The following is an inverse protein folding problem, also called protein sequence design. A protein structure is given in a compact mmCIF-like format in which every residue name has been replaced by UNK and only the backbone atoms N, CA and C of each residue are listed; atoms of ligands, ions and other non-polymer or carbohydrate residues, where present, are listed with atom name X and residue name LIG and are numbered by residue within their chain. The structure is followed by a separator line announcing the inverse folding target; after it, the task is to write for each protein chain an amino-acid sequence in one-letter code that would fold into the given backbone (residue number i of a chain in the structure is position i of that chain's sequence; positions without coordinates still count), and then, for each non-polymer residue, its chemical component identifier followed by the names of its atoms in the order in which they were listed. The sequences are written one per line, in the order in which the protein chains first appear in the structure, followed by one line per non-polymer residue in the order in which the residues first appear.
data_IF_907951940645
#
_entry.id   IF_907951940645
#
_cell.length_a   1.000
_cell.length_b   1.000
_cell.length_c   1.000
_cell.angle_alpha   90.00
_cell.angle_beta   90.00
_cell.angle_gamma   90.00
#
_symmetry.space_group_name_H-M   'P 1'
#
loop_
_entity.id
_entity.type
_entity.pdbx_description
1 polymer ?
#
# COMPACT_ATOMS: atom_id res chain seq x y z
N UNK A 1 18.26 2.81 1.40
CA UNK A 1 17.03 2.92 1.58
C UNK A 1 16.68 4.48 2.68
N UNK A 2 15.67 4.75 2.19
CA UNK A 2 15.06 5.84 2.48
C UNK A 2 14.26 5.52 4.16
N UNK A 3 14.57 6.31 4.97
CA UNK A 3 14.39 5.67 6.20
C UNK A 3 13.16 6.91 6.84
N UNK A 4 12.03 6.53 6.75
CA UNK A 4 10.87 7.24 7.43
C UNK A 4 10.31 6.84 8.69
N UNK A 5 10.64 7.75 9.43
CA UNK A 5 9.94 8.01 11.32
C UNK A 5 8.44 7.06 11.02
N UNK A 6 8.66 6.45 12.14
CA UNK A 6 7.31 5.81 12.32
C UNK A 6 6.65 6.11 13.50
N UNK A 7 6.81 6.97 13.88
CA UNK A 7 6.41 8.31 14.83
C UNK A 7 6.90 9.53 15.00
N UNK A 8 6.33 10.53 15.08
CA UNK A 8 6.60 12.06 15.57
C UNK A 8 5.91 12.56 14.44
N UNK A 9 6.56 13.64 13.98
CA UNK A 9 6.67 14.98 13.15
C UNK A 9 7.59 14.56 12.10
N UNK A 10 7.27 15.04 11.07
CA UNK A 10 8.27 14.77 10.15
C UNK A 10 8.27 15.52 8.62
N UNK A 11 9.02 15.79 7.59
CA UNK A 11 8.63 16.39 6.70
C UNK A 11 9.15 15.90 5.62
N UNK A 12 8.68 15.35 4.72
CA UNK A 12 8.93 14.96 3.01
C UNK A 12 9.00 16.12 2.33
N UNK A 13 10.07 16.46 1.32
CA UNK A 13 10.27 17.35 0.59
C UNK A 13 10.34 16.93 -0.59
N UNK A 14 9.81 17.41 -1.84
CA UNK A 14 10.49 17.28 -3.54
C UNK A 14 9.89 16.07 -3.36
N UNK A 15 8.89 15.67 -2.91
CA UNK A 15 7.36 15.08 -3.58
C UNK A 15 6.81 14.78 -4.71
N UNK A 16 6.62 14.04 -5.36
CA UNK A 16 5.84 14.32 -6.68
C UNK A 16 4.56 13.87 -6.08
N UNK A 17 3.44 14.75 -6.20
CA UNK A 17 1.50 14.22 -6.11
C UNK A 17 1.41 14.72 -7.07
N UNK A 18 0.04 13.75 -7.83
CA UNK A 18 -0.68 13.87 -8.48
C UNK A 18 -2.08 14.53 -8.17
N UNK A 19 -2.59 15.36 -9.36
CA UNK A 19 -3.74 16.26 -9.36
C UNK A 19 -4.83 15.55 -8.49
N UNK A 20 -5.65 14.49 -8.76
CA UNK A 20 -6.25 13.25 -8.34
C UNK A 20 -6.27 13.52 -7.03
N UNK A 21 -5.27 13.46 -6.13
CA UNK A 21 -4.68 13.23 -4.64
C UNK A 21 -4.92 14.69 -4.10
N UNK A 22 -4.51 15.81 -4.72
CA UNK A 22 -4.15 16.93 -4.11
C UNK A 22 -5.51 18.05 -4.53
N UNK A 23 -6.92 17.65 -4.50
CA UNK A 23 -7.50 18.81 -5.70
C UNK A 23 -7.85 19.82 -4.11
N UNK A 24 -7.22 21.24 -5.27
CA UNK A 24 -7.45 22.44 -4.52
C UNK A 24 -5.76 23.03 -4.04
N UNK A 25 -4.48 22.11 -4.50
CA UNK A 25 -3.45 22.54 -4.25
C UNK A 25 -2.61 23.63 -5.13
N UNK A 26 -2.47 24.87 -4.46
CA UNK A 26 -2.38 26.08 -5.36
C UNK A 26 -0.86 25.25 -5.72
N UNK A 27 -0.18 24.83 -6.98
CA UNK A 27 0.48 24.64 -8.10
C UNK A 27 0.57 24.25 -9.29
N UNK A 28 1.26 24.51 -10.19
CA UNK A 28 1.40 23.96 -11.54
C UNK A 28 1.55 22.52 -11.95
N UNK A 29 0.77 21.58 -12.48
CA UNK A 29 0.95 20.32 -12.86
C UNK A 29 2.14 20.13 -14.14
N UNK A 30 2.31 19.23 -14.42
CA UNK A 30 2.74 18.83 -15.60
C UNK A 30 2.35 18.27 -16.29
N UNK A 31 2.62 17.66 -17.50
CA UNK A 31 1.04 17.25 -18.25
C UNK A 31 0.49 15.49 -18.05
N UNK A 32 1.36 15.62 -17.23
CA UNK A 32 0.94 14.13 -16.31
C UNK A 32 0.40 14.03 -15.31
N UNK A 33 0.31 15.23 -14.89
CA UNK A 33 -0.94 15.56 -14.05
C UNK A 33 -0.09 15.44 -12.41
N UNK A 34 0.88 15.77 -12.36
CA UNK A 34 2.37 15.76 -11.03
C UNK A 34 2.59 17.26 -10.93
N UNK A 35 3.18 17.47 -9.73
CA UNK A 35 3.59 18.41 -8.96
C UNK A 35 4.71 18.44 -8.02
N UNK A 36 5.62 18.54 -7.83
CA UNK A 36 6.76 18.89 -7.13
C UNK A 36 5.67 19.72 -5.69
N UNK A 37 5.91 18.63 -4.86
CA UNK A 37 5.46 19.22 -3.33
C UNK A 37 6.06 18.79 -1.66
N UNK A 38 5.85 19.31 -1.07
CA UNK A 38 6.55 19.25 0.79
C UNK A 38 4.87 18.85 1.05
N UNK A 39 5.33 17.40 2.01
CA UNK A 39 4.40 17.22 2.81
C UNK A 39 4.64 17.32 4.50
N UNK A 40 3.84 18.07 5.15
CA UNK A 40 4.52 17.94 6.86
C UNK A 40 2.91 16.47 7.30
N UNK A 41 3.99 16.13 8.32
CA UNK A 41 3.51 14.57 9.46
C UNK A 41 3.52 15.33 10.65
N UNK A 42 2.38 15.58 11.35
CA UNK A 42 2.47 15.51 12.83
C UNK A 42 1.65 14.65 13.15
N UNK A 43 1.94 13.88 14.52
CA UNK A 43 1.42 13.01 15.32
C UNK A 43 0.56 11.83 14.62
N UNK A 44 1.24 11.16 13.11
CA UNK A 44 0.49 10.26 12.07
C UNK A 44 -0.60 11.03 10.87
N UNK A 45 -0.40 12.04 11.44
CA UNK A 45 -1.59 12.97 10.09
C UNK A 45 -0.73 13.90 9.64
N UNK A 46 -1.17 14.04 8.13
CA UNK A 46 -0.53 15.02 7.39
C UNK A 46 -1.43 16.14 7.69
N UNK A 47 -0.43 17.41 8.65
CA UNK A 47 -0.54 18.48 8.89
C UNK A 47 -0.58 19.68 7.79
N UNK A 48 -0.11 19.69 6.74
CA UNK A 48 0.33 20.26 5.08
C UNK A 48 0.34 19.36 4.38
N UNK A 49 0.15 20.04 3.09
CA UNK A 49 0.60 20.02 1.94
C UNK A 49 0.52 21.71 1.21
N UNK A 50 2.09 21.71 0.85
CA UNK A 50 2.87 22.67 0.11
C UNK A 50 3.16 22.43 -1.36
N UNK A 51 3.03 23.56 -2.19
CA UNK A 51 3.74 23.61 -3.51
C UNK A 51 5.58 23.39 -3.10
N UNK A 52 6.29 22.50 -3.46
CA UNK A 52 7.77 22.26 -3.16
C UNK A 52 8.31 24.21 -3.37
N UNK A 53 8.93 24.29 -2.24
CA UNK A 53 10.08 26.00 -2.39
C UNK A 53 11.07 25.24 -1.85
N UNK A 54 12.51 25.76 -2.32
CA UNK A 54 13.40 25.09 -1.76
C UNK A 54 13.81 26.23 -0.72
N UNK A 55 13.60 27.27 -0.65
CA UNK A 55 13.50 28.84 0.30
C UNK A 55 12.97 27.68 1.78
N UNK A 56 11.74 27.46 1.46
CA UNK A 56 10.92 26.73 2.34
C UNK A 56 10.97 25.27 2.86
N UNK A 57 12.24 24.67 2.82
CA UNK A 57 12.37 23.33 3.24
C UNK A 57 13.14 23.48 4.78
N UNK A 58 12.14 22.97 5.67
CA UNK A 58 13.02 22.73 6.94
C UNK A 58 14.33 21.81 7.03
N UNK A 59 15.08 22.71 7.73
CA UNK A 59 16.13 21.56 7.84
C UNK A 59 15.80 20.35 8.90
N UNK A 60 16.43 19.33 8.16
CA UNK A 60 16.25 17.51 8.80
C UNK A 60 14.86 17.45 7.81
N UNK A 61 14.42 17.93 6.55
CA UNK A 61 13.25 17.24 5.63
C UNK A 61 13.95 15.69 5.27
N UNK A 62 13.18 15.42 4.88
CA UNK A 62 13.38 14.11 4.08
C UNK A 62 13.23 14.18 2.56
N UNK A 63 14.10 14.44 1.58
CA UNK A 63 14.08 14.50 0.39
C UNK A 63 14.06 13.32 -0.44
N UNK A 64 12.51 13.19 -1.03
CA UNK A 64 12.58 12.23 -1.81
C UNK A 64 12.95 11.93 -3.16
N UNK A 65 13.52 13.33 -3.94
CA UNK A 65 14.20 13.22 -4.95
C UNK A 65 12.89 12.97 -5.83
N UNK A 66 11.83 14.02 -5.94
CA UNK A 66 11.24 13.95 -6.94
C UNK A 66 10.05 12.32 -6.94
N UNK A 67 10.74 11.38 -5.93
CA UNK A 67 9.88 9.96 -5.89
C UNK A 67 8.37 10.41 -5.83
N UNK A 68 7.45 9.84 -6.38
CA UNK A 68 5.80 9.73 -6.42
C UNK A 68 5.37 8.75 -4.74
N UNK A 69 4.47 10.03 -4.52
CA UNK A 69 3.60 9.71 -3.11
C UNK A 69 2.42 9.66 -3.39
N UNK A 70 1.89 8.17 -2.93
CA UNK A 70 0.18 7.74 -3.30
C UNK A 70 -0.14 7.07 -1.60
N UNK A 71 -1.21 7.78 -1.18
CA UNK A 71 -1.83 6.78 -0.23
C UNK A 71 -1.45 5.37 -0.35
N UNK A 72 -1.74 4.77 0.74
CA UNK A 72 -1.33 3.07 0.80
C UNK A 72 -2.80 2.69 -0.51
N UNK A 73 -2.39 1.59 -0.74
CA UNK A 73 -3.70 0.94 -1.89
C UNK A 73 -4.73 0.43 -1.21
N UNK A 74 -5.49 0.17 -1.87
CA UNK A 74 -7.11 -0.54 -1.37
C UNK A 74 -7.07 -1.60 -1.80
N UNK A 75 -6.97 -2.88 -1.97
CA UNK A 75 -7.35 -4.20 -1.66
C UNK A 75 -9.07 -4.50 -1.80
N UNK A 76 -9.92 -4.24 -1.94
CA UNK A 76 -11.10 -4.35 -2.37
C UNK A 76 -11.72 -5.75 -2.21
N UNK A 77 -11.10 -6.99 -2.76
CA UNK A 77 -11.83 -8.51 -2.84
C UNK A 77 -10.59 -9.65 -2.72
N UNK A 78 -10.47 -9.41 -1.41
CA UNK A 78 -9.42 -11.12 -1.28
C UNK A 78 -10.14 -12.37 -1.03
N UNK A 79 -9.73 -13.13 -1.34
CA UNK A 79 -9.97 -14.77 -0.63
C UNK A 79 -8.66 -15.10 0.30
N UNK A 80 -8.47 -14.43 0.91
CA UNK A 80 -7.21 -14.90 1.98
C UNK A 80 -7.81 -15.89 2.76
N UNK A 81 -8.65 -16.59 3.24
CA UNK A 81 -9.11 -17.74 3.77
C UNK A 81 -8.62 -19.18 2.50
N UNK A 82 -8.69 -18.99 1.42
CA UNK A 82 -8.45 -20.16 0.68
C UNK A 82 -7.28 -19.58 -0.52
N UNK A 83 -6.92 -18.83 -0.06
CA UNK A 83 -5.48 -18.56 -0.16
C UNK A 83 -4.30 -19.14 -0.11
N UNK A 84 -3.26 -19.66 -0.67
CA UNK A 84 -2.27 -20.30 -0.33
C UNK A 84 -2.32 -21.55 -0.15
N UNK A 85 -3.36 -22.11 -0.97
CA UNK A 85 -3.48 -23.96 -0.98
C UNK A 85 -2.99 -24.76 -2.47
N UNK A 86 -2.79 -24.00 -3.41
CA UNK A 86 -2.48 -24.21 -4.80
C UNK A 86 -1.39 -24.88 -4.45
N UNK A 87 -0.18 -24.91 -3.77
CA UNK A 87 1.02 -26.11 -3.90
C UNK A 87 0.64 -27.94 -3.25
N UNK A 88 -0.99 -27.49 -2.51
CA UNK A 88 -0.77 -28.70 -1.95
C UNK A 88 -2.26 -29.05 -2.79
N UNK A 89 -3.01 -28.21 -3.25
CA UNK A 89 -4.40 -29.24 -4.20
C UNK A 89 -4.60 -28.17 -5.13
N UNK A 90 -3.98 -28.35 -6.24
CA UNK A 90 -4.17 -27.54 -7.19
C UNK A 90 -5.25 -27.36 -8.33
N UNK A 91 -6.11 -26.65 -9.00
CA UNK A 91 -6.61 -26.50 -10.05
C UNK A 91 -6.36 -27.16 -11.41
N UNK A 92 -6.35 -27.66 -12.23
CA UNK A 92 -5.36 -27.81 -13.09
C UNK A 92 -6.28 -27.53 -14.40
N UNK A 93 -7.69 -27.95 -14.37
CA UNK A 93 -8.16 -27.90 -15.45
C UNK A 93 -8.79 -26.42 -15.56
N UNK A 94 -8.68 -25.33 -14.91
CA UNK A 94 -8.27 -23.66 -14.54
C UNK A 94 -10.13 -23.84 -14.43
N UNK A 95 -11.00 -24.60 -13.71
CA UNK A 95 -12.54 -24.68 -14.16
C UNK A 95 -12.67 -24.01 -12.39
N UNK A 96 -13.93 -23.18 -12.70
CA UNK A 96 -14.70 -22.63 -11.71
C UNK A 96 -15.31 -23.80 -10.53
N UNK A 97 -15.62 -25.21 -10.89
CA UNK A 97 -16.03 -26.43 -10.79
C UNK A 97 -14.31 -26.89 -9.93
N UNK A 98 -13.58 -27.01 -10.67
CA UNK A 98 -12.47 -27.47 -10.18
C UNK A 98 -11.72 -27.03 -8.97
N UNK A 99 -12.08 -25.84 -8.89
CA UNK A 99 -11.35 -24.93 -7.86
C UNK A 99 -12.32 -24.98 -6.81
N UNK A 100 -13.42 -24.96 -6.80
CA UNK A 100 -14.32 -25.57 -5.77
C UNK A 100 -14.36 -26.63 -5.09
N UNK A 101 -13.96 -27.93 -5.76
CA UNK A 101 -14.12 -28.79 -5.33
C UNK A 101 -12.58 -29.22 -4.60
N UNK A 102 -11.32 -28.63 -5.39
CA UNK A 102 -9.86 -28.74 -4.47
C UNK A 102 -10.31 -27.87 -3.72
N UNK A 103 -10.70 -26.47 -3.34
CA UNK A 103 -10.73 -25.94 -1.87
C UNK A 103 -11.82 -26.55 -0.92
N UNK A 104 -12.59 -27.21 -1.29
CA UNK A 104 -13.52 -28.23 -0.62
C UNK A 104 -12.93 -29.27 -0.24
N UNK A 105 -12.35 -29.92 -1.08
CA UNK A 105 -11.30 -31.45 -0.62
C UNK A 105 -9.96 -31.08 0.17
N UNK A 106 -9.55 -29.69 0.06
CA UNK A 106 -8.24 -29.31 1.28
C UNK A 106 -8.91 -28.89 2.21
N UNK A 107 -9.91 -28.42 2.44
CA UNK A 107 -10.82 -27.93 3.61
C UNK A 107 -11.01 -29.05 4.86
N UNK A 108 -11.40 -29.77 3.92
CA UNK A 108 -12.17 -31.11 4.83
C UNK A 108 -10.90 -31.92 5.35
N UNK A 109 -10.12 -31.99 4.88
CA UNK A 109 -8.86 -32.55 4.89
C UNK A 109 -7.39 -32.02 6.17
N UNK A 110 -7.49 -30.40 5.89
CA UNK A 110 -5.98 -29.67 6.34
C UNK A 110 -6.72 -28.76 7.65
N UNK A 111 -7.72 -28.30 7.24
CA UNK A 111 -8.06 -26.86 7.79
C UNK A 111 -8.66 -26.85 9.13
N UNK A 112 -7.48 -26.56 9.82
CA UNK A 112 -7.64 -26.31 11.17
C UNK A 112 -8.00 -23.99 11.46
N UNK A 113 -7.85 -24.18 12.48
CA UNK A 113 -7.79 -22.57 13.34
C UNK A 113 -6.52 -22.06 12.87
N UNK A 114 -5.21 -22.78 13.13
CA UNK A 114 -4.22 -22.86 12.80
C UNK A 114 -4.12 -22.48 11.64
N UNK A 115 -3.90 -23.52 10.47
CA UNK A 115 -3.89 -23.53 9.02
C UNK A 115 -4.32 -22.19 8.41
N UNK A 116 -5.60 -21.88 9.12
CA UNK A 116 -6.28 -20.75 8.26
C UNK A 116 -5.40 -19.05 8.73
N UNK A 117 -5.44 -19.09 10.04
CA UNK A 117 -4.79 -18.17 10.36
C UNK A 117 -3.17 -17.32 9.73
N UNK A 118 -2.55 -18.75 10.03
CA UNK A 118 -0.93 -19.11 9.07
C UNK A 118 -0.99 -18.27 7.52
N UNK A 119 -2.09 -18.80 7.09
CA UNK A 119 -2.57 -18.56 5.86
C UNK A 119 -2.61 -16.96 5.55
N UNK A 120 -4.07 -16.77 5.98
CA UNK A 120 -3.99 -15.17 6.46
C UNK A 120 -3.15 -14.11 6.99
N UNK A 121 -2.61 -14.42 7.38
CA UNK A 121 -1.10 -13.44 8.31
C UNK A 121 -0.22 -13.26 7.20
N UNK A 122 0.37 -14.44 6.72
CA UNK A 122 1.21 -14.40 5.12
C UNK A 122 0.24 -13.77 4.43
N UNK A 123 -1.31 -13.96 3.93
CA UNK A 123 -1.75 -13.01 3.04
C UNK A 123 -1.72 -11.46 3.26
N UNK A 124 -2.07 -11.01 4.48
CA UNK A 124 -1.91 -9.63 5.01
C UNK A 124 -0.14 -9.45 5.19
N UNK A 125 0.44 -9.82 5.52
CA UNK A 125 1.80 -9.09 5.69
C UNK A 125 2.32 -9.24 4.13
N UNK A 126 2.21 -10.21 3.20
CA UNK A 126 2.41 -9.52 1.92
C UNK A 126 1.77 -8.37 0.90
N UNK A 127 0.54 -8.53 1.77
CA UNK A 127 -0.05 -7.14 1.07
C UNK A 127 0.35 -5.61 1.75
N UNK A 128 0.65 -5.59 2.70
CA UNK A 128 1.57 -4.73 3.46
C UNK A 128 2.70 -4.56 3.41
N UNK A 129 3.44 -5.08 2.74
CA UNK A 129 4.73 -5.00 2.10
C UNK A 129 4.39 -4.55 0.63
N UNK A 130 3.97 -4.85 0.04
CA UNK A 130 2.94 -4.25 -1.35
C UNK A 130 2.77 -2.82 -0.87
N UNK A 131 2.36 -2.15 0.07
CA UNK A 131 1.66 -1.03 0.06
C UNK A 131 0.15 -1.04 0.70
N UNK A 132 -0.08 -1.61 0.87
CA UNK A 132 -1.85 -2.47 0.94
C UNK A 132 -2.26 -1.57 2.58
N UNK A 133 -2.96 -1.11 2.60
CA UNK A 133 -3.49 -0.50 4.14
C UNK A 133 -4.84 -0.05 3.91
N UNK A 134 -5.90 -0.64 5.03
CA UNK A 134 -7.05 -0.13 5.75
C UNK A 134 -6.79 0.62 6.84
#
# INVERSE_FOLDING_TARGET
MLEIPASGSYHLSKVRLHSSLTPGLAVTFDSDGFALADIAVADGKISSIAAHRQSNTPAGALDLSGRIVMPCFVDCHTHIDKGHIWPRKPNPDGTFMGALNATGADRAARWSAEDVARRMDFSLRCAYAHGTRA
#
